data_IF_494278515143
#
_entry.id   IF_494278515143
#
_cell.length_a   1.000
_cell.length_b   1.000
_cell.length_c   1.000
_cell.angle_alpha   90.00
_cell.angle_beta   90.00
_cell.angle_gamma   90.00
#
_symmetry.space_group_name_H-M   'P 1'
#
loop_
_entity.id
_entity.type
_entity.pdbx_description
1 polymer ?
#
# COMPACT_ATOMS: atom_id res chain seq x y z
N UNK A 1 -51.87 4.05 -56.10
CA UNK A 1 -51.71 4.39 -54.26
C UNK A 1 -52.06 2.61 -54.18
N UNK A 2 -50.90 2.79 -53.23
CA UNK A 2 -50.96 1.33 -52.66
C UNK A 2 -48.88 0.91 -51.72
N UNK A 3 -49.38 1.00 -50.88
CA UNK A 3 -48.05 0.66 -49.65
C UNK A 3 -48.11 -0.50 -49.48
N UNK A 4 -46.76 -1.55 -48.99
CA UNK A 4 -46.11 -1.17 -47.70
C UNK A 4 -44.66 -2.04 -47.71
N UNK A 5 -43.53 -1.79 -46.57
CA UNK A 5 -43.30 -2.42 -45.61
C UNK A 5 -41.44 -2.74 -46.00
N UNK A 6 -40.63 -1.81 -45.39
CA UNK A 6 -39.04 -2.67 -45.43
C UNK A 6 -39.22 -2.96 -43.21
N UNK A 7 -39.71 -4.24 -42.97
CA UNK A 7 -38.82 -4.81 -41.59
C UNK A 7 -37.65 -4.87 -41.94
N UNK A 8 -36.71 -4.29 -41.24
CA UNK A 8 -35.23 -5.12 -41.08
C UNK A 8 -35.11 -5.24 -39.73
N UNK A 9 -35.67 -6.47 -39.33
CA UNK A 9 -35.23 -7.66 -38.34
C UNK A 9 -34.39 -7.02 -37.17
N UNK A 10 -34.77 -6.76 -36.22
CA UNK A 10 -33.83 -7.33 -35.11
C UNK A 10 -34.09 -8.73 -34.70
N UNK A 11 -33.09 -9.14 -35.00
CA UNK A 11 -33.21 -10.65 -34.89
C UNK A 11 -31.10 -11.51 -34.36
N UNK A 12 -31.09 -12.31 -33.22
CA UNK A 12 -30.20 -12.92 -33.22
C UNK A 12 -28.70 -12.50 -32.29
N UNK A 13 -29.22 -12.01 -31.51
CA UNK A 13 -27.71 -12.18 -30.29
C UNK A 13 -28.56 -13.20 -28.77
N UNK A 14 -29.02 -14.30 -29.55
CA UNK A 14 -29.12 -15.44 -28.10
C UNK A 14 -28.66 -16.70 -29.10
N UNK A 15 -27.35 -17.21 -28.74
CA UNK A 15 -27.18 -18.85 -28.82
C UNK A 15 -25.44 -18.00 -29.54
N UNK A 16 -24.14 -17.67 -29.18
CA UNK A 16 -23.09 -18.09 -28.82
C UNK A 16 -22.26 -17.52 -27.52
N UNK A 17 -21.95 -18.53 -26.31
CA UNK A 17 -20.78 -18.33 -25.47
C UNK A 17 -19.87 -18.08 -25.64
N UNK A 18 -19.25 -17.03 -26.65
CA UNK A 18 -18.18 -16.09 -27.01
C UNK A 18 -18.28 -15.05 -26.63
N UNK A 19 -18.15 -13.98 -26.01
CA UNK A 19 -17.86 -13.14 -26.06
C UNK A 19 -16.76 -12.21 -26.88
N UNK A 20 -17.10 -11.80 -27.85
CA UNK A 20 -16.01 -11.05 -28.83
C UNK A 20 -14.99 -11.22 -28.49
N UNK A 21 -13.82 -11.10 -28.82
CA UNK A 21 -12.31 -11.00 -28.32
C UNK A 21 -12.06 -9.27 -28.55
N UNK A 22 -12.63 -8.77 -29.40
CA UNK A 22 -12.93 -6.98 -29.76
C UNK A 22 -13.71 -6.36 -28.79
N UNK A 23 -14.85 -7.40 -28.44
CA UNK A 23 -15.86 -6.52 -27.13
C UNK A 23 -14.63 -6.24 -25.60
N UNK A 24 -14.12 -7.63 -25.50
CA UNK A 24 -13.51 -7.45 -24.57
C UNK A 24 -12.08 -6.77 -24.68
N UNK A 25 -11.71 -6.31 -25.99
CA UNK A 25 -10.69 -5.61 -25.86
C UNK A 25 -11.36 -4.11 -26.04
N UNK A 26 -12.24 -3.55 -26.54
CA UNK A 26 -12.88 -2.29 -26.06
C UNK A 26 -13.58 -2.24 -24.83
N UNK A 27 -13.86 -2.97 -24.12
CA UNK A 27 -14.38 -2.54 -22.70
C UNK A 27 -13.16 -2.59 -21.55
N UNK A 28 -11.90 -3.41 -22.24
CA UNK A 28 -10.49 -3.25 -21.53
C UNK A 28 -10.39 -2.00 -21.82
N UNK A 29 -9.90 -1.71 -22.97
CA UNK A 29 -9.75 -0.09 -23.17
C UNK A 29 -10.72 1.25 -22.80
N UNK A 30 -12.12 1.05 -22.48
CA UNK A 30 -12.71 2.06 -21.86
C UNK A 30 -12.22 2.05 -20.51
N UNK A 31 -12.04 0.98 -19.44
CA UNK A 31 -12.23 0.81 -17.78
C UNK A 31 -10.91 1.08 -17.37
N UNK A 32 -10.02 1.33 -18.82
CA UNK A 32 -8.41 1.64 -18.08
C UNK A 32 -8.69 3.20 -18.63
N UNK A 33 -9.41 3.57 -19.36
CA UNK A 33 -9.62 5.00 -19.71
C UNK A 33 -10.46 5.79 -18.78
N UNK A 34 -11.43 5.37 -18.11
CA UNK A 34 -12.09 5.41 -16.91
C UNK A 34 -11.18 5.43 -15.49
N UNK A 35 -10.54 3.88 -15.23
CA UNK A 35 -9.75 4.42 -14.18
C UNK A 35 -8.85 5.08 -14.32
N UNK A 36 -8.18 5.76 -15.29
CA UNK A 36 -7.32 7.09 -15.26
C UNK A 36 -7.98 8.56 -14.88
N UNK A 37 -9.74 8.26 -15.30
CA UNK A 37 -10.15 9.40 -14.89
C UNK A 37 -10.56 9.24 -13.75
N UNK A 38 -11.09 7.95 -12.57
CA UNK A 38 -11.10 7.83 -11.75
C UNK A 38 -9.85 8.41 -10.88
N UNK A 39 -8.58 7.94 -10.95
CA UNK A 39 -7.54 8.38 -10.24
C UNK A 39 -7.43 10.31 -10.30
N UNK A 40 -7.68 11.05 -11.69
CA UNK A 40 -7.20 12.05 -11.62
C UNK A 40 -8.00 12.81 -11.08
N UNK A 41 -9.55 12.70 -10.41
CA UNK A 41 -10.47 12.80 -9.70
C UNK A 41 -10.31 12.94 -8.01
N UNK A 42 -9.23 11.73 -7.80
CA UNK A 42 -8.45 11.67 -6.66
C UNK A 42 -7.55 12.62 -6.09
N UNK A 43 -6.93 12.80 -7.41
CA UNK A 43 -5.60 13.91 -7.40
C UNK A 43 -6.60 15.64 -7.25
N UNK A 44 -7.86 15.49 -8.27
CA UNK A 44 -8.13 16.88 -8.31
C UNK A 44 -8.54 17.41 -6.53
N UNK A 45 -9.08 15.78 -5.63
CA UNK A 45 -9.79 16.40 -4.28
C UNK A 45 -8.28 16.56 -3.67
N UNK A 46 -7.38 15.70 -3.64
CA UNK A 46 -5.76 16.39 -2.81
C UNK A 46 -5.89 18.13 -3.16
N UNK A 47 -5.82 18.31 -4.34
CA UNK A 47 -5.69 19.81 -4.45
C UNK A 47 -6.54 20.45 -4.50
N UNK A 48 -7.89 20.17 -3.86
CA UNK A 48 -8.76 21.44 -3.68
C UNK A 48 -8.76 21.11 -2.13
N UNK A 49 -8.40 20.32 -1.51
CA UNK A 49 -7.92 19.99 -0.12
C UNK A 49 -6.80 21.07 0.08
N UNK A 50 -5.51 21.19 -0.66
CA UNK A 50 -4.37 21.84 -0.47
C UNK A 50 -4.63 23.59 -0.60
N UNK A 51 -5.76 23.64 -1.37
CA UNK A 51 -6.02 24.84 -1.72
C UNK A 51 -7.71 25.54 -0.40
N UNK A 52 -7.60 24.65 0.54
CA UNK A 52 -8.38 25.33 1.78
C UNK A 52 -9.93 25.82 1.27
N UNK A 53 -9.89 25.42 0.18
CA UNK A 53 -11.63 25.96 -0.45
C UNK A 53 -12.34 24.86 -0.31
N UNK A 54 -13.52 24.99 1.02
CA UNK A 54 -14.23 23.78 0.86
C UNK A 54 -15.76 23.47 0.37
N UNK A 55 -15.71 25.26 -0.88
CA UNK A 55 -16.84 24.93 -1.30
C UNK A 55 -16.12 23.92 -3.16
N UNK A 56 -15.43 23.92 -3.32
CA UNK A 56 -14.49 23.08 -3.47
C UNK A 56 -14.22 21.75 -4.04
N UNK A 57 -13.81 21.39 -2.29
CA UNK A 57 -13.73 20.39 -2.20
C UNK A 57 -15.47 19.64 -1.97
N UNK A 58 -16.27 19.91 -1.50
CA UNK A 58 -17.51 19.48 -1.48
C UNK A 58 -17.93 19.32 -2.67
N UNK A 59 -18.00 20.38 -4.52
CA UNK A 59 -18.21 19.98 -5.12
C UNK A 59 -17.45 18.44 -6.32
N UNK A 60 -16.86 17.86 -5.80
CA UNK A 60 -16.29 16.82 -5.67
C UNK A 60 -17.07 15.31 -5.11
N UNK A 61 -18.25 15.94 -4.65
CA UNK A 61 -19.11 15.00 -3.96
C UNK A 61 -20.59 14.55 -4.73
N UNK A 62 -21.01 13.81 -4.62
CA UNK A 62 -22.15 13.86 -4.90
C UNK A 62 -22.99 14.43 -3.77
N UNK A 63 -24.54 14.59 -4.21
CA UNK A 63 -25.42 15.32 -3.12
C UNK A 63 -25.56 14.75 -1.76
N UNK A 64 -25.88 13.50 -1.54
CA UNK A 64 -25.60 12.91 -0.47
C UNK A 64 -24.43 12.06 0.33
N UNK A 65 -23.44 13.00 -0.52
CA UNK A 65 -22.02 12.00 -0.25
C UNK A 65 -21.92 12.24 1.16
N UNK A 66 -21.15 10.87 1.63
CA UNK A 66 -20.65 10.05 2.94
C UNK A 66 -19.11 10.36 3.39
N UNK A 67 -18.50 11.21 4.44
CA UNK A 67 -17.78 10.95 5.35
C UNK A 67 -17.45 9.97 6.10
N UNK A 68 -16.76 9.36 6.23
CA UNK A 68 -16.33 8.10 7.93
C UNK A 68 -15.26 8.22 7.85
N UNK A 69 -14.97 8.59 9.57
CA UNK A 69 -13.17 8.34 9.63
C UNK A 69 -14.21 7.64 11.44
N UNK A 70 -13.31 6.31 11.81
CA UNK A 70 -13.56 6.42 13.14
C UNK A 70 -14.91 6.17 13.19
N UNK A 71 -15.63 6.40 14.20
CA UNK A 71 -16.87 6.83 14.72
C UNK A 71 -17.71 8.30 14.61
N UNK A 72 -16.78 8.32 13.48
CA UNK A 72 -17.30 10.69 13.22
C UNK A 72 -18.08 9.44 11.13
N UNK A 73 -19.14 10.13 11.24
CA UNK A 73 -20.13 10.06 9.79
C UNK A 73 -20.64 11.31 9.56
N UNK A 74 -20.52 12.33 8.67
CA UNK A 74 -20.99 13.02 7.79
C UNK A 74 -21.70 12.91 6.47
N UNK A 75 -22.66 13.39 6.48
CA UNK A 75 -23.64 13.21 5.38
C UNK A 75 -24.02 14.58 4.68
N UNK A 76 -24.18 14.62 3.59
CA UNK A 76 -24.48 15.22 2.71
C UNK A 76 -23.51 16.67 2.46
N UNK A 77 -23.59 16.97 1.11
CA UNK A 77 -22.29 18.34 0.17
C UNK A 77 -22.46 18.87 1.35
N UNK A 78 -23.55 19.96 1.63
CA UNK A 78 -23.84 20.98 2.43
C UNK A 78 -23.00 20.79 3.87
N UNK A 79 -23.29 19.93 4.46
CA UNK A 79 -22.80 19.21 5.99
C UNK A 79 -20.97 19.12 5.42
N UNK A 80 -20.75 18.60 4.69
CA UNK A 80 -18.97 18.31 4.48
C UNK A 80 -18.55 19.37 3.66
N UNK A 81 -19.08 20.19 3.00
CA UNK A 81 -18.91 21.77 3.26
C UNK A 81 -18.55 22.77 4.46
N UNK A 82 -19.09 22.51 5.43
CA UNK A 82 -19.28 22.79 6.33
C UNK A 82 -18.05 22.21 7.26
N UNK A 83 -17.77 21.26 7.23
CA UNK A 83 -16.58 20.84 7.97
C UNK A 83 -15.63 21.01 7.56
N UNK A 84 -15.62 20.83 6.19
CA UNK A 84 -14.25 21.08 5.43
C UNK A 84 -14.03 22.27 5.59
N UNK A 85 -14.75 23.73 6.07
CA UNK A 85 -14.63 24.91 6.40
C UNK A 85 -13.80 25.18 7.48
N UNK A 86 -14.84 24.51 8.53
CA UNK A 86 -14.21 24.02 10.22
C UNK A 86 -12.37 23.42 9.98
N UNK A 87 -12.14 22.63 9.60
CA UNK A 87 -11.28 21.47 9.31
C UNK A 87 -10.02 22.61 8.50
N UNK A 88 -10.34 23.91 7.44
CA UNK A 88 -9.36 24.39 7.16
C UNK A 88 -8.82 25.62 8.36
N UNK A 89 -9.82 26.29 9.08
CA UNK A 89 -9.18 27.27 10.47
C UNK A 89 -8.13 26.83 11.06
N UNK A 90 -7.97 25.59 11.30
CA UNK A 90 -6.44 25.18 11.87
C UNK A 90 -5.35 24.56 11.33
N UNK A 91 -5.57 24.86 9.45
CA UNK A 91 -4.40 23.61 9.37
C UNK A 91 -4.26 24.66 8.07
N UNK A 92 -3.61 25.63 7.86
CA UNK A 92 -2.75 26.63 7.07
C UNK A 92 -1.54 25.43 6.36
N UNK A 93 -1.37 25.41 5.18
CA UNK A 93 -0.43 25.34 4.21
C UNK A 93 -0.66 23.92 4.30
N UNK A 94 -1.86 23.17 4.10
CA UNK A 94 -1.53 21.77 3.82
C UNK A 94 -1.16 21.23 2.55
N UNK A 95 0.12 20.38 2.21
CA UNK A 95 -0.01 19.31 0.94
C UNK A 95 -0.37 17.92 1.58
N UNK A 96 -1.05 17.52 0.22
CA UNK A 96 -1.87 15.90 0.13
C UNK A 96 -0.95 15.39 -1.18
N UNK A 97 -0.63 14.04 -1.04
CA UNK A 97 0.02 13.26 -2.18
C UNK A 97 -0.92 12.01 -2.16
N UNK A 98 -1.24 11.36 -3.26
CA UNK A 98 -2.63 10.29 -3.64
C UNK A 98 -1.70 9.45 -3.83
N UNK A 99 -1.58 8.38 -3.40
CA UNK A 99 -1.23 6.90 -3.84
C UNK A 99 -2.28 5.94 -4.04
N UNK A 100 -2.55 5.71 -5.42
CA UNK A 100 -3.81 4.54 -5.30
C UNK A 100 -3.26 3.37 -5.68
N UNK A 101 -3.58 2.60 -4.79
CA UNK A 101 -3.30 1.28 -4.92
C UNK A 101 -3.83 0.43 -5.64
N UNK A 102 -5.80 0.21 -5.84
CA UNK A 102 -6.52 -0.32 -6.35
C UNK A 102 -7.27 0.21 -6.95
N UNK A 103 -8.17 0.08 -8.06
CA UNK A 103 -9.56 0.71 -8.90
C UNK A 103 -10.10 -0.58 -9.50
N UNK A 104 -11.89 -0.45 -8.93
CA UNK A 104 -12.26 -1.40 -9.13
C UNK A 104 -13.69 -1.24 -9.12
N UNK A 105 -13.73 -1.51 -10.46
CA UNK A 105 -15.28 -1.30 -11.28
C UNK A 105 -16.50 -2.00 -10.96
N UNK A 106 -17.30 -1.80 -10.08
CA UNK A 106 -18.53 -2.54 -9.25
C UNK A 106 -19.92 -2.47 -10.60
N UNK A 107 -20.02 -1.52 -11.40
CA UNK A 107 -20.76 -1.24 -12.64
C UNK A 107 -20.37 -0.35 -13.91
N UNK A 108 -20.88 -0.17 -14.30
CA UNK A 108 -20.36 0.85 -15.82
C UNK A 108 -20.36 2.65 -15.41
N UNK A 109 -20.85 2.67 -14.01
CA UNK A 109 -21.03 3.98 -13.07
C UNK A 109 -20.67 4.07 -11.63
N UNK A 110 -20.23 2.88 -11.52
CA UNK A 110 -20.18 2.71 -9.93
C UNK A 110 -18.34 2.27 -9.76
N UNK A 111 -17.57 3.09 -9.07
CA UNK A 111 -16.34 1.86 -9.00
C UNK A 111 -15.79 2.51 -7.25
N UNK A 112 -14.86 1.32 -7.25
CA UNK A 112 -14.03 1.54 -5.69
C UNK A 112 -12.76 1.84 -6.32
N UNK A 113 -12.12 2.96 -5.61
CA UNK A 113 -10.75 3.27 -5.43
C UNK A 113 -10.41 3.09 -4.22
N UNK A 114 -9.31 2.64 -4.10
CA UNK A 114 -8.38 1.90 -2.45
C UNK A 114 -7.25 2.24 -2.84
N UNK A 115 -6.45 3.24 -1.68
CA UNK A 115 -5.37 4.14 -1.52
C UNK A 115 -4.75 5.04 0.04
N UNK A 116 -4.15 5.71 -0.02
CA UNK A 116 -3.68 6.65 0.88
C UNK A 116 -3.37 8.12 0.54
N UNK A 117 -3.98 8.98 1.53
CA UNK A 117 -3.51 10.02 1.48
C UNK A 117 -2.16 10.63 2.34
N UNK A 118 -1.13 10.63 1.73
CA UNK A 118 0.16 11.76 2.23
C UNK A 118 -0.15 12.92 2.11
N UNK A 119 -0.40 12.88 3.82
CA UNK A 119 -0.09 14.74 4.05
C UNK A 119 0.93 15.28 4.94
N UNK A 120 1.23 15.95 4.74
CA UNK A 120 2.40 17.09 4.72
C UNK A 120 1.81 18.17 5.48
N UNK A 121 2.45 18.82 6.97
CA UNK A 121 2.17 19.89 7.01
C UNK A 121 3.38 20.86 7.72
N UNK A 122 3.81 21.71 6.97
CA UNK A 122 4.83 22.48 6.49
C UNK A 122 6.02 21.19 6.79
N UNK A 123 7.55 22.14 7.28
CA UNK A 123 8.48 21.27 6.91
C UNK A 123 8.79 19.65 7.47
N UNK A 124 8.18 19.43 8.64
CA UNK A 124 8.86 17.86 9.58
C UNK A 124 7.52 17.35 9.90
N UNK A 125 6.45 17.44 9.31
CA UNK A 125 4.98 16.61 10.41
C UNK A 125 4.73 16.10 9.05
N UNK A 126 4.66 14.77 8.76
CA UNK A 126 3.83 14.09 7.54
C UNK A 126 2.87 12.75 8.47
N UNK A 127 1.83 12.95 8.02
CA UNK A 127 0.87 12.14 8.47
C UNK A 127 0.22 10.78 6.91
N UNK A 128 -0.04 10.10 7.30
CA UNK A 128 -0.68 8.77 6.40
C UNK A 128 -2.16 8.45 7.07
N UNK A 129 -2.85 8.26 6.04
CA UNK A 129 -4.43 7.73 6.18
C UNK A 129 -4.73 6.74 4.56
N UNK A 130 -5.32 5.55 5.41
CA UNK A 130 -5.77 4.74 4.01
C UNK A 130 -6.67 5.31 3.86
N UNK A 131 -7.72 5.48 2.38
CA UNK A 131 -8.89 5.59 1.92
C UNK A 131 -9.37 3.91 1.40
N UNK A 132 -10.68 4.14 1.33
CA UNK A 132 -12.02 3.72 0.02
C UNK A 132 -12.79 4.60 -0.05
N UNK A 133 -12.90 4.90 -1.37
CA UNK A 133 -14.16 5.99 -2.03
C UNK A 133 -14.76 5.24 -3.13
N UNK A 134 -15.86 5.16 -2.82
CA UNK A 134 -16.84 4.87 -3.82
C UNK A 134 -17.62 5.71 -4.33
N UNK A 135 -16.88 5.85 -5.76
CA UNK A 135 -17.64 6.55 -6.74
C UNK A 135 -18.39 6.67 -7.70
N UNK A 136 -19.36 7.33 -8.01
CA UNK A 136 -20.75 7.10 -8.99
C UNK A 136 -20.40 8.16 -10.12
N UNK A 137 -20.64 7.83 -10.75
CA UNK A 137 -21.10 8.90 -12.27
C UNK A 137 -22.12 9.01 -12.78
N UNK A 138 -22.15 10.26 -13.21
CA UNK A 138 -23.69 10.82 -13.43
C UNK A 138 -22.72 11.71 -14.28
N UNK A 139 -24.17 11.80 -16.11
CA UNK A 139 -23.43 12.59 -16.98
C UNK A 139 -22.63 12.53 -17.14
N UNK A 140 -21.66 11.51 -17.22
CA UNK A 140 -20.06 11.66 -17.95
C UNK A 140 -18.96 11.90 -16.59
N UNK A 141 -19.90 12.44 -15.68
CA UNK A 141 -18.76 12.82 -14.25
C UNK A 141 -18.87 12.18 -13.02
N UNK A 142 -17.61 11.43 -12.47
CA UNK A 142 -17.26 10.74 -11.19
C UNK A 142 -17.43 11.52 -10.19
N UNK A 143 -18.19 11.14 -9.23
CA UNK A 143 -18.29 11.85 -7.84
C UNK A 143 -17.77 11.06 -7.03
N UNK A 144 -16.87 11.37 -5.69
CA UNK A 144 -17.22 11.10 -4.41
C UNK A 144 -18.78 10.80 -3.91
N UNK A 145 -19.37 9.50 -3.53
CA UNK A 145 -20.49 8.69 -3.13
C UNK A 145 -20.16 8.61 -1.58
N UNK A 146 -19.09 8.15 -1.47
CA UNK A 146 -18.43 7.66 0.35
C UNK A 146 -16.94 7.68 0.20
N UNK A 147 -16.35 8.29 1.13
CA UNK A 147 -14.90 8.07 1.93
C UNK A 147 -14.97 7.77 2.23
N UNK A 148 -14.33 6.61 2.79
CA UNK A 148 -13.99 6.12 4.35
C UNK A 148 -12.56 6.13 4.53
N UNK A 149 -12.10 7.15 5.60
CA UNK A 149 -10.59 7.12 5.94
C UNK A 149 -10.01 6.16 7.06
N UNK A 150 -9.25 5.68 7.26
CA UNK A 150 -8.73 5.11 8.58
C UNK A 150 -7.22 4.89 8.54
N UNK A 151 -6.83 4.95 9.83
CA UNK A 151 -5.36 4.63 9.85
C UNK A 151 -4.90 3.93 9.01
N UNK A 152 -3.88 4.56 8.63
CA UNK A 152 -3.39 3.75 7.75
C UNK A 152 -1.98 2.67 8.19
N UNK A 153 -3.00 1.45 8.16
CA UNK A 153 -2.22 0.05 8.72
C UNK A 153 -1.15 -0.55 7.49
N UNK A 154 -0.19 -0.33 7.79
CA UNK A 154 0.91 -1.37 6.63
C UNK A 154 0.44 -2.72 6.72
N UNK A 155 -0.27 -2.97 5.14
CA UNK A 155 -0.28 -4.36 5.04
C UNK A 155 0.92 -5.15 4.12
N UNK A 156 0.82 -6.30 4.28
CA UNK A 156 1.83 -6.75 3.45
C UNK A 156 2.39 -7.14 2.02
N UNK A 157 0.85 -6.40 1.29
CA UNK A 157 1.12 -6.32 -0.35
C UNK A 157 2.15 -4.70 -0.17
N UNK A 158 2.21 -4.09 0.69
CA UNK A 158 3.19 -3.08 0.67
C UNK A 158 4.47 -3.35 0.77
N UNK A 159 4.93 -4.77 1.43
CA UNK A 159 6.72 -5.60 1.62
C UNK A 159 6.53 -5.89 -0.19
N UNK A 160 5.70 -6.12 -0.87
CA UNK A 160 5.97 -6.60 -2.34
C UNK A 160 7.40 -6.27 -2.75
N UNK A 161 8.07 -5.19 -2.47
CA UNK A 161 8.63 -4.65 -3.16
C UNK A 161 10.48 -5.21 -2.81
N UNK A 162 10.10 -5.74 -1.57
CA UNK A 162 11.22 -7.49 -1.15
C UNK A 162 11.06 -8.40 -1.81
N UNK A 163 10.06 -8.62 -2.46
CA UNK A 163 9.98 -10.39 -3.00
C UNK A 163 11.24 -10.53 -3.92
N UNK A 164 11.27 -11.52 -4.22
CA UNK A 164 13.16 -12.37 -5.22
C UNK A 164 13.84 -11.79 -3.78
N UNK A 165 15.45 -12.22 -4.81
CA UNK A 165 16.49 -12.62 -3.84
C UNK A 165 17.47 -11.46 -3.87
N UNK A 166 17.89 -11.14 -3.32
CA UNK A 166 18.83 -10.00 -2.41
C UNK A 166 19.90 -10.71 -1.98
N UNK A 167 21.26 -9.61 -2.22
CA UNK A 167 22.10 -9.72 -1.97
C UNK A 167 23.08 -8.38 -0.99
N UNK A 168 24.00 -9.10 -0.07
CA UNK A 168 24.79 -7.53 0.91
C UNK A 168 25.83 -8.59 1.03
N UNK A 169 27.06 -7.36 1.51
CA UNK A 169 28.31 -7.69 1.75
C UNK A 169 28.61 -6.29 2.78
N UNK A 170 29.28 -6.61 4.15
CA UNK A 170 29.62 -5.95 4.43
C UNK A 170 30.15 -6.38 5.54
N UNK A 171 31.25 -5.82 6.05
CA UNK A 171 32.55 -6.42 7.74
C UNK A 171 32.26 -7.72 7.32
N UNK A 172 33.05 -8.19 6.26
CA UNK A 172 33.36 -9.88 5.87
C UNK A 172 32.52 -10.60 6.16
N UNK A 173 31.66 -10.02 5.57
CA UNK A 173 30.15 -11.11 5.94
C UNK A 173 28.87 -10.76 4.49
N UNK A 174 28.43 -12.17 3.72
CA UNK A 174 27.99 -12.12 2.84
C UNK A 174 26.64 -12.47 3.19
N UNK A 175 25.88 -11.63 2.68
CA UNK A 175 24.21 -12.42 3.00
C UNK A 175 23.65 -12.37 1.47
N UNK A 176 22.76 -13.79 1.57
CA UNK A 176 21.89 -13.78 0.11
C UNK A 176 20.47 -13.71 1.08
N UNK A 177 19.46 -13.31 0.42
CA UNK A 177 17.91 -13.24 1.27
C UNK A 177 17.23 -13.66 -0.20
N UNK A 178 16.13 -14.80 -0.03
CA UNK A 178 14.75 -14.60 -0.74
C UNK A 178 13.68 -14.89 -0.14
N UNK A 179 13.03 -13.58 -0.82
CA UNK A 179 11.74 -13.78 0.14
C UNK A 179 10.53 -14.28 -0.90
N UNK A 180 9.61 -14.48 -0.96
CA UNK A 180 8.50 -15.28 -1.48
C UNK A 180 7.14 -15.03 -1.03
N UNK A 181 5.97 -15.24 -1.67
CA UNK A 181 4.81 -15.09 -1.14
C UNK A 181 4.41 -17.01 -0.41
N UNK A 182 3.74 -17.06 0.71
CA UNK A 182 3.74 -18.21 1.08
C UNK A 182 2.36 -18.04 1.58
N UNK A 183 1.57 -19.40 1.85
CA UNK A 183 0.23 -20.07 2.55
C UNK A 183 -0.82 -19.12 1.81
N UNK A 184 -1.36 -19.22 0.33
CA UNK A 184 -2.00 -18.36 -0.21
C UNK A 184 -1.85 -16.79 0.11
N UNK A 185 -0.53 -16.12 -0.02
CA UNK A 185 -0.28 -15.10 -0.02
C UNK A 185 -0.39 -14.29 2.10
N UNK A 186 -0.61 -15.36 2.15
CA UNK A 186 -1.17 -14.73 3.93
C UNK A 186 0.18 -14.39 4.54
N UNK A 187 1.04 -15.17 4.11
CA UNK A 187 2.45 -14.44 4.89
C UNK A 187 3.72 -14.55 3.56
N UNK A 188 4.41 -13.76 3.84
CA UNK A 188 5.76 -13.55 3.12
C UNK A 188 6.76 -14.65 3.79
N UNK A 189 7.37 -15.41 3.09
CA UNK A 189 8.65 -16.44 3.83
C UNK A 189 9.71 -15.73 3.18
N UNK A 190 10.85 -15.13 3.95
CA UNK A 190 12.40 -15.51 3.57
C UNK A 190 13.11 -16.69 4.19
N UNK A 191 13.88 -16.86 3.42
CA UNK A 191 15.25 -17.91 3.43
C UNK A 191 16.44 -16.55 3.68
N UNK A 192 17.41 -17.10 4.31
CA UNK A 192 18.87 -16.64 4.33
C UNK A 192 19.98 -17.34 4.26
N UNK A 193 21.26 -16.88 3.90
CA UNK A 193 22.27 -17.52 3.70
C UNK A 193 23.62 -16.34 4.21
N UNK A 194 24.07 -16.73 5.25
CA UNK A 194 25.31 -15.78 5.55
C UNK A 194 26.56 -16.71 5.63
N UNK A 195 27.32 -16.19 4.97
CA UNK A 195 28.63 -16.87 5.11
C UNK A 195 29.42 -15.52 5.66
N UNK A 196 30.46 -16.42 6.32
CA UNK A 196 32.07 -15.28 6.92
C UNK A 196 33.20 -16.35 6.76
N UNK A 197 34.18 -15.98 7.35
CA UNK A 197 35.63 -16.13 7.91
C UNK A 197 35.34 -17.31 9.13
N UNK A 198 34.09 -17.09 9.90
CA UNK A 198 33.59 -18.08 10.42
C UNK A 198 32.55 -19.50 10.45
N UNK A 199 32.51 -19.13 9.06
CA UNK A 199 31.55 -20.19 8.50
C UNK A 199 29.89 -19.82 8.05
N UNK A 200 29.24 -21.15 7.43
CA UNK A 200 27.83 -20.26 6.56
C UNK A 200 27.37 -20.54 7.46
N UNK A 201 25.97 -19.63 7.86
CA UNK A 201 24.71 -19.89 9.20
C UNK A 201 23.78 -20.04 7.87
N UNK A 202 23.07 -20.87 8.15
CA UNK A 202 21.09 -20.33 7.14
C UNK A 202 20.24 -20.41 8.16
N UNK A 203 19.17 -19.82 7.44
CA UNK A 203 17.54 -19.68 8.50
C UNK A 203 16.79 -18.75 7.66
N UNK A 204 15.63 -18.95 8.78
CA UNK A 204 14.12 -18.52 7.49
C UNK A 204 13.51 -17.22 8.66
N UNK A 205 13.02 -16.57 7.49
CA UNK A 205 12.00 -15.91 8.66
C UNK A 205 9.83 -15.90 7.77
N UNK A 206 9.46 -15.92 8.77
CA UNK A 206 7.98 -15.88 8.00
C UNK A 206 7.67 -14.15 8.87
N UNK A 207 6.91 -13.57 7.78
CA UNK A 207 6.36 -12.16 7.88
C UNK A 207 4.71 -11.99 7.96
N UNK A 208 4.18 -12.31 8.72
CA UNK A 208 2.89 -12.04 8.56
C UNK A 208 1.89 -10.99 9.10
N UNK A 209 0.47 -10.86 8.87
CA UNK A 209 -0.30 -9.51 9.72
C UNK A 209 -0.98 -10.00 10.92
N UNK A 210 -0.44 -9.37 11.76
CA UNK A 210 -1.11 -9.87 13.32
C UNK A 210 -2.43 -9.13 13.27
N UNK A 211 -3.51 -10.09 13.81
CA UNK A 211 -4.61 -9.42 13.88
C UNK A 211 -5.40 -8.53 14.70
N UNK A 212 -4.17 -8.89 15.58
CA UNK A 212 -4.52 -8.05 16.78
C UNK A 212 -4.55 -6.23 16.87
N UNK A 213 -3.10 -6.08 16.53
CA UNK A 213 -2.60 -4.94 16.33
C UNK A 213 -2.96 -4.09 14.52
N UNK A 214 -3.08 -5.19 13.28
CA UNK A 214 -3.51 -5.22 12.35
C UNK A 214 -1.70 -4.66 11.81
N UNK A 215 -0.19 -4.64 12.21
CA UNK A 215 0.78 -4.43 11.63
C UNK A 215 1.16 -5.85 11.50
N UNK A 216 2.12 -5.79 10.52
CA UNK A 216 3.16 -7.04 10.28
C UNK A 216 3.82 -6.88 10.99
N UNK A 217 4.16 -8.45 11.44
CA UNK A 217 5.08 -9.07 12.77
C UNK A 217 5.99 -9.73 11.97
N UNK A 218 7.22 -10.51 12.23
CA UNK A 218 8.24 -11.05 11.59
C UNK A 218 8.44 -12.51 12.65
N UNK A 219 8.64 -13.71 12.28
CA UNK A 219 9.14 -14.63 13.40
C UNK A 219 10.20 -14.81 12.57
N UNK A 220 11.96 -14.78 13.19
CA UNK A 220 13.15 -15.69 12.36
C UNK A 220 13.58 -16.57 13.36
N UNK A 221 14.03 -17.38 12.37
CA UNK A 221 14.77 -19.19 13.38
C UNK A 221 15.95 -18.86 12.11
N UNK A 222 16.69 -19.21 13.06
CA UNK A 222 18.43 -19.38 13.05
C UNK A 222 18.97 -20.62 12.54
N UNK A 223 19.68 -21.44 11.63
CA UNK A 223 20.08 -22.60 11.64
C UNK A 223 21.24 -23.28 12.81
N UNK A 224 21.56 -22.15 13.93
CA UNK A 224 22.38 -22.76 14.88
C UNK A 224 21.54 -22.86 16.09
N UNK A 225 20.00 -22.47 16.09
CA UNK A 225 18.77 -22.70 17.20
C UNK A 225 18.21 -21.17 17.82
N UNK A 226 18.49 -20.22 17.34
CA UNK A 226 18.35 -19.17 17.60
C UNK A 226 17.09 -18.93 17.12
N UNK A 227 16.25 -18.36 17.90
CA UNK A 227 14.86 -17.72 17.30
C UNK A 227 14.63 -16.75 18.04
N UNK A 228 13.54 -15.77 17.13
CA UNK A 228 13.06 -13.94 17.50
C UNK A 228 11.74 -14.29 16.97
N UNK A 229 11.43 -12.52 17.10
CA UNK A 229 10.31 -11.54 16.32
C UNK A 229 10.64 -10.58 15.87
N UNK A 230 9.87 -9.83 15.43
CA UNK A 230 9.95 -8.28 14.92
C UNK A 230 8.60 -7.68 14.72
N UNK A 231 8.63 -6.38 15.03
CA UNK A 231 7.01 -5.64 15.04
C UNK A 231 7.36 -4.79 13.69
N UNK A 232 7.03 -4.56 12.94
CA UNK A 232 6.89 -3.87 11.91
C UNK A 232 5.88 -2.84 11.68
N UNK A 233 6.81 -1.32 11.40
CA UNK A 233 6.14 -0.16 11.41
C UNK A 233 6.57 0.92 10.15
N UNK A 234 5.78 1.29 9.14
CA UNK A 234 6.13 2.10 8.27
C UNK A 234 6.40 3.97 8.47
N UNK A 235 7.24 4.28 8.70
CA UNK A 235 7.64 5.60 8.66
C UNK A 235 7.91 6.23 6.91
N UNK A 236 7.19 6.74 6.24
CA UNK A 236 7.44 7.09 5.12
C UNK A 236 7.70 6.18 3.68
N UNK A 237 9.28 6.36 3.72
CA UNK A 237 9.16 5.07 2.82
C UNK A 237 10.36 3.56 3.35
N UNK A 238 10.90 4.52 5.16
CA UNK A 238 11.13 3.52 5.87
C UNK A 238 10.17 2.64 6.22
N UNK A 239 10.77 1.01 6.84
CA UNK A 239 10.07 0.11 7.10
C UNK A 239 11.49 -0.08 8.37
N UNK A 240 10.84 0.14 9.27
CA UNK A 240 11.35 -0.01 10.67
C UNK A 240 10.78 -1.28 11.45
N UNK A 241 11.91 -2.32 12.06
CA UNK A 241 11.87 -3.25 12.64
C UNK A 241 11.86 -3.36 14.11
N UNK A 242 11.27 -3.35 15.00
CA UNK A 242 11.91 -3.50 16.22
C UNK A 242 11.66 -4.98 16.80
N UNK A 243 12.93 -5.95 16.92
CA UNK A 243 13.43 -7.10 16.73
C UNK A 243 14.00 -7.79 18.33
N UNK A 244 13.15 -8.61 18.85
CA UNK A 244 14.14 -9.04 19.69
C UNK A 244 13.96 -10.58 19.67
N UNK A 245 15.44 -11.16 19.85
CA UNK A 245 15.77 -12.84 19.42
C UNK A 245 16.26 -13.19 21.13
N UNK A 246 16.42 -14.33 20.86
CA UNK A 246 17.13 -15.62 21.56
C UNK A 246 18.18 -16.17 21.11
N UNK A 247 19.66 -16.10 21.76
CA UNK A 247 20.90 -16.86 21.04
C UNK A 247 20.76 -18.21 21.50
N UNK A 248 21.36 -19.12 20.64
CA UNK A 248 21.40 -20.95 21.35
C UNK A 248 22.07 -20.28 22.91
N UNK A 249 22.83 -20.62 23.22
CA UNK A 249 23.11 -19.95 24.44
C UNK A 249 21.85 -19.63 25.72
N UNK A 250 21.27 -18.46 25.01
CA UNK A 250 19.99 -18.44 25.95
C UNK A 250 19.86 -16.49 25.92
N UNK A 251 21.17 -16.03 25.52
CA UNK A 251 21.10 -14.56 25.49
C UNK A 251 20.02 -13.95 24.55
N UNK A 252 19.75 -12.94 25.03
CA UNK A 252 18.76 -11.93 24.90
C UNK A 252 19.28 -10.99 23.87
N UNK A 253 19.34 -11.01 22.23
CA UNK A 253 19.61 -9.58 21.22
C UNK A 253 18.27 -9.01 21.32
N UNK A 254 18.53 -7.55 21.19
CA UNK A 254 17.14 -6.71 20.86
C UNK A 254 17.72 -5.81 19.45
N UNK A 255 17.42 -5.28 18.76
CA UNK A 255 17.85 -4.14 17.66
C UNK A 255 16.93 -3.66 17.52
N UNK A 256 16.36 -2.50 16.61
CA UNK A 256 15.82 -1.84 15.16
C UNK A 256 16.61 -1.77 13.83
N UNK A 257 15.95 -2.47 13.07
CA UNK A 257 16.47 -2.62 11.89
C UNK A 257 15.62 -1.93 10.78
N UNK A 258 16.16 -0.96 10.08
CA UNK A 258 15.22 0.06 9.34
C UNK A 258 15.88 -0.24 7.87
N UNK A 259 14.87 -0.80 7.22
CA UNK A 259 14.86 -1.12 5.85
C UNK A 259 14.41 0.04 4.72
N UNK A 260 14.94 0.65 3.75
CA UNK A 260 14.26 1.96 3.39
C UNK A 260 14.70 1.35 1.47
N UNK A 261 13.47 1.34 0.72
CA UNK A 261 13.38 1.05 -0.68
C UNK A 261 13.96 2.17 -1.14
N UNK A 262 15.24 1.98 -2.11
CA UNK A 262 15.65 3.18 -2.74
C UNK A 262 14.73 2.99 -4.42
N UNK A 263 15.06 1.88 -5.26
CA UNK A 263 14.38 1.99 -6.50
C UNK A 263 14.01 -0.26 -6.97
N UNK A 264 13.69 -0.71 -7.96
CA UNK A 264 13.18 -2.05 -8.48
C UNK A 264 14.60 -2.77 -7.86
N UNK A 265 15.62 -2.79 -7.58
CA UNK A 265 16.97 -3.00 -7.44
C UNK A 265 17.64 -3.09 -6.32
N UNK A 266 17.59 -2.21 -5.78
CA UNK A 266 18.30 -1.35 -4.10
C UNK A 266 16.94 -1.35 -3.10
N UNK A 267 17.96 -1.65 -1.81
CA UNK A 267 16.80 -1.21 -0.66
C UNK A 267 18.33 -0.89 0.31
N UNK A 268 18.36 -0.16 0.80
CA UNK A 268 19.58 0.37 2.54
C UNK A 268 19.01 -0.69 3.70
N UNK A 269 19.88 -1.19 4.39
CA UNK A 269 19.55 -1.87 5.33
C UNK A 269 20.48 -1.15 6.72
N UNK A 270 20.07 -1.35 7.72
CA UNK A 270 20.73 -0.43 8.77
C UNK A 270 20.23 -1.15 10.43
N UNK A 271 20.88 -1.66 11.03
CA UNK A 271 20.49 -2.04 12.78
C UNK A 271 21.54 -1.02 13.66
N UNK A 272 20.41 -0.58 14.34
CA UNK A 272 20.31 0.49 15.24
C UNK A 272 19.90 0.12 16.71
N UNK A 273 20.32 0.48 17.89
CA UNK A 273 19.89 0.40 19.28
C UNK A 273 20.25 -1.23 19.63
N UNK A 274 21.22 -1.55 19.30
CA UNK A 274 21.16 -3.01 19.11
C UNK A 274 22.01 -2.92 20.76
N UNK A 275 21.53 -4.01 21.29
CA UNK A 275 21.92 -4.84 22.88
C UNK A 275 21.57 -6.47 22.76
N UNK A 276 22.81 -6.60 23.28
CA UNK A 276 22.84 -7.83 24.06
C UNK A 276 23.02 -7.99 25.35
N UNK A 277 21.70 -9.02 25.87
CA UNK A 277 21.82 -9.32 27.33
C UNK A 277 21.41 -7.68 28.26
N UNK A 278 20.92 -6.68 27.53
CA UNK A 278 20.65 -5.21 27.45
C UNK A 278 22.29 -4.03 27.31
N UNK A 279 23.46 -5.24 27.22
CA UNK A 279 24.40 -4.35 27.28
C UNK A 279 24.54 -3.34 25.68
N UNK A 280 24.36 -2.28 25.47
CA UNK A 280 24.80 -1.45 24.29
C UNK A 280 25.77 -2.17 23.05
N UNK A 281 25.41 -2.52 21.95
CA UNK A 281 26.59 -2.91 20.97
C UNK A 281 26.63 -1.77 19.64
N UNK A 282 27.36 -1.33 19.09
CA UNK A 282 27.30 -0.18 18.18
C UNK A 282 26.04 -0.65 17.20
N UNK A 283 25.85 0.36 17.15
CA UNK A 283 25.17 0.42 15.43
C UNK A 283 25.93 -0.07 14.12
N UNK A 284 25.21 -0.57 13.12
CA UNK A 284 26.03 -0.77 11.67
C UNK A 284 26.07 -0.11 11.23
N UNK A 285 26.65 0.79 10.17
CA UNK A 285 26.68 0.98 8.93
C UNK A 285 25.71 0.74 8.29
N UNK A 286 25.41 1.43 7.80
CA UNK A 286 24.15 1.46 6.70
C UNK A 286 24.76 0.66 5.26
N UNK A 287 24.25 -0.98 5.14
CA UNK A 287 24.33 -1.68 4.24
C UNK A 287 23.58 -1.24 2.82
N UNK A 288 24.28 -1.50 1.66
CA UNK A 288 23.21 -1.44 0.48
C UNK A 288 23.01 -2.60 0.24
N UNK A 289 21.73 -2.81 0.03
CA UNK A 289 21.18 -4.40 -0.82
C UNK A 289 20.81 -4.28 -1.81
N UNK A 290 21.64 -5.28 -2.65
CA UNK A 290 21.19 -5.50 -4.07
C UNK A 290 20.13 -6.15 -4.68
N UNK A 291 19.34 -6.59 -5.70
CA UNK A 291 18.43 -7.83 -6.22
C UNK A 291 19.84 -8.31 -7.35
N UNK A 292 19.72 -9.61 -6.85
CA UNK A 292 20.23 -10.39 -7.51
C UNK A 292 19.51 -10.55 -9.33
N UNK A 293 21.13 -10.77 -9.81
CA UNK A 293 20.48 -11.02 -11.27
C UNK A 293 19.36 -12.42 -11.60
N UNK A 294 18.23 -12.46 -12.03
CA UNK A 294 17.42 -13.90 -12.64
C UNK A 294 18.88 -14.82 -13.49
N UNK A 295 19.29 -15.40 -13.14
CA UNK A 295 19.54 -16.80 -14.10
C UNK A 295 19.31 -17.11 -15.26
N UNK A 296 18.98 -16.39 -16.19
CA UNK A 296 18.25 -17.17 -17.35
C UNK A 296 18.14 -18.53 -17.62
#
# INVERSE_FOLDING_TARGET
MSRPLYCLTIAAFLISGLCPKWLDEAFGADKEAESARIKARTENFAKALESGDAAKVAALWTDEGEYVRDTMTIRGRKELETAYGKFFEDRPNLKVTVESDNIRFLAPNTAIEEGRFLIKKGKDESGTTGYSILYVKNEGEWSIALLKEQEDRPHLKDLTWILGTWKAEGNGTKVETTYKWDHSKAFLRMEYTSTSDEGTTTGSQMIGLDPLTGLPRSWTFSGNGGFGEGLWVRDGKKWIVRASSRQPDGAEMTATNILTPVDKNNFTWQSTDRKLDGEALPDTDVVKVHRAKSSE
#
